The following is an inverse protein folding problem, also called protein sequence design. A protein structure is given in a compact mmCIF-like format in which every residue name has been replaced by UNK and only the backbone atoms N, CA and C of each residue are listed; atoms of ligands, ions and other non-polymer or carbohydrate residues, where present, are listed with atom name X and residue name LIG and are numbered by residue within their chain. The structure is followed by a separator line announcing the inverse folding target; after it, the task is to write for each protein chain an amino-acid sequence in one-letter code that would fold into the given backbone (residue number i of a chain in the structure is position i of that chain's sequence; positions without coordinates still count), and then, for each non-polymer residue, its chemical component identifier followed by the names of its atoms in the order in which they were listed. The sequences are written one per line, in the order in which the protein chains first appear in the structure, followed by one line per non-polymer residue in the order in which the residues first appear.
data_IF_809104008362
#
_entry.id   IF_809104008362
#
_cell.length_a   1.000
_cell.length_b   1.000
_cell.length_c   1.000
_cell.angle_alpha   90.00
_cell.angle_beta   90.00
_cell.angle_gamma   90.00
#
_symmetry.space_group_name_H-M   'P 1'
#
loop_
_entity.id
_entity.type
_entity.pdbx_description
1 polymer ?
#
# COMPACT_ATOMS: atom_id res chain seq x y z
N UNK A 1 -1.68 16.29 -5.57
CA UNK A 1 -1.78 15.59 -6.78
C UNK A 1 -2.15 14.24 -6.34
N UNK A 2 -0.88 13.20 -5.76
CA UNK A 2 -1.61 11.54 -4.78
C UNK A 2 -3.15 11.70 -4.22
N UNK A 3 -3.01 12.61 -3.34
CA UNK A 3 -4.62 12.70 -2.77
C UNK A 3 -5.31 12.74 -3.63
N UNK A 4 -5.29 13.87 -4.93
CA UNK A 4 -6.57 13.77 -5.36
C UNK A 4 -6.73 12.77 -6.18
N UNK A 5 -5.64 11.61 -6.87
CA UNK A 5 -5.68 10.57 -7.72
C UNK A 5 -6.27 9.43 -6.59
N UNK A 6 -6.20 9.66 -5.30
CA UNK A 6 -6.68 8.95 -4.45
C UNK A 6 -8.11 8.54 -4.27
N UNK A 7 -8.65 9.67 -3.98
CA UNK A 7 -9.86 10.54 -3.87
C UNK A 7 -10.59 10.11 -5.00
N UNK A 8 -10.34 10.23 -6.54
CA UNK A 8 -10.80 9.87 -7.84
C UNK A 8 -11.13 8.02 -7.52
N UNK A 9 -9.58 7.36 -7.35
CA UNK A 9 -9.81 5.70 -7.24
C UNK A 9 -10.92 5.79 -6.32
N UNK A 10 -11.33 6.29 -5.22
CA UNK A 10 -11.99 6.04 -3.85
C UNK A 10 -13.30 5.90 -4.77
N UNK A 11 -13.74 6.92 -5.00
CA UNK A 11 -15.14 7.33 -5.59
C UNK A 11 -15.91 6.77 -7.20
N UNK A 12 -14.58 6.41 -7.83
CA UNK A 12 -14.85 5.33 -8.60
C UNK A 12 -15.17 4.04 -8.61
N UNK A 13 -14.88 3.72 -6.94
CA UNK A 13 -15.30 2.27 -6.92
C UNK A 13 -16.16 2.32 -5.74
N UNK A 14 -16.56 3.33 -5.51
CA UNK A 14 -17.86 3.33 -4.73
C UNK A 14 -17.29 3.13 -3.05
N UNK A 15 -16.16 3.59 -2.87
CA UNK A 15 -15.34 3.30 -1.48
C UNK A 15 -15.05 4.69 -1.23
N UNK A 16 -15.99 5.71 -0.94
CA UNK A 16 -15.14 7.02 -0.21
C UNK A 16 -14.60 7.38 0.90
N UNK A 17 -14.05 8.08 1.10
CA UNK A 17 -13.61 8.19 2.99
C UNK A 17 -14.56 8.75 3.35
N UNK A 18 -14.94 7.57 4.63
CA UNK A 18 -16.16 7.83 5.46
C UNK A 18 -15.72 7.75 6.77
N UNK A 19 -15.56 8.82 7.45
CA UNK A 19 -15.07 8.94 8.98
C UNK A 19 -15.98 7.78 9.98
N UNK A 20 -17.45 7.48 9.55
CA UNK A 20 -18.28 7.05 10.23
C UNK A 20 -17.80 5.07 9.92
N UNK A 21 -17.03 4.76 8.98
CA UNK A 21 -16.88 3.22 8.18
C UNK A 21 -16.13 2.91 9.47
N UNK A 22 -15.87 1.23 9.86
CA UNK A 22 -15.18 1.35 10.48
C UNK A 22 -14.38 0.13 10.14
N UNK A 23 -12.92 -0.56 10.47
CA UNK A 23 -12.48 -1.57 9.88
C UNK A 23 -11.60 -1.08 8.65
N UNK A 24 -10.82 -2.02 7.99
CA UNK A 24 -9.66 -1.66 6.99
C UNK A 24 -10.17 -1.85 5.75
N UNK A 25 -9.67 -0.95 5.33
CA UNK A 25 -9.45 -0.83 3.46
C UNK A 25 -9.74 -1.56 2.64
N UNK A 26 -10.59 -1.97 2.18
CA UNK A 26 -10.76 -3.34 1.07
C UNK A 26 -9.80 -3.29 0.00
N UNK A 27 -8.59 -3.84 0.04
CA UNK A 27 -7.77 -3.01 -1.03
C UNK A 27 -7.72 -4.44 -2.52
N UNK A 28 -8.76 -5.30 -1.97
CA UNK A 28 -8.83 -6.89 -3.03
C UNK A 28 -10.04 -5.42 -4.26
N UNK A 29 -10.61 -4.71 -4.05
CA UNK A 29 -11.69 -4.05 -4.66
C UNK A 29 -10.82 -3.33 -5.48
N UNK A 30 -9.86 -2.79 -5.34
CA UNK A 30 -8.62 -1.96 -5.83
C UNK A 30 -7.88 -2.63 -7.33
N UNK A 31 -7.63 -3.99 -6.65
CA UNK A 31 -7.22 -4.76 -7.14
C UNK A 31 -8.07 -5.28 -8.20
N UNK A 32 -9.35 -5.86 -7.89
CA UNK A 32 -10.04 -6.26 -9.12
C UNK A 32 -10.61 -4.79 -9.94
N UNK A 33 -11.07 -3.72 -9.54
CA UNK A 33 -12.19 -2.97 -10.38
C UNK A 33 -11.11 -1.58 -11.08
N UNK A 34 -10.28 -2.04 -10.85
CA UNK A 34 -9.18 -1.01 -12.02
C UNK A 34 -9.36 -0.97 -13.03
N UNK A 35 -10.16 -0.75 -13.72
CA UNK A 35 -10.99 0.00 -15.30
C UNK A 35 -9.52 0.78 -15.62
N UNK A 36 -8.75 -0.06 -16.35
CA UNK A 36 -7.29 0.35 -17.02
C UNK A 36 -6.26 -0.77 -17.03
N UNK A 37 -5.16 -0.70 -16.53
CA UNK A 37 -4.57 -1.77 -16.09
C UNK A 37 -5.35 -2.81 -14.95
N UNK A 38 -5.42 -4.05 -15.57
CA UNK A 38 -5.56 -5.11 -14.35
C UNK A 38 -4.60 -5.37 -13.50
N UNK A 39 -5.01 -5.19 -13.02
CA UNK A 39 -3.62 -5.38 -11.56
C UNK A 39 -4.20 -6.42 -11.26
N UNK A 40 -3.44 -7.85 -11.55
CA UNK A 40 -3.83 -8.98 -10.56
C UNK A 40 -2.40 -9.05 -9.67
N UNK A 41 -3.37 -9.30 -8.42
CA UNK A 41 -2.54 -9.48 -7.20
C UNK A 41 -2.13 -11.13 -6.15
N UNK A 42 -0.90 -11.25 -5.97
CA UNK A 42 -0.82 -12.81 -5.58
C UNK A 42 -0.11 -12.19 -4.44
N UNK A 43 -0.70 -13.14 -3.24
CA UNK A 43 0.17 -13.45 -1.90
C UNK A 43 1.17 -14.76 -2.27
N UNK A 44 2.68 -14.84 -2.68
CA UNK A 44 3.20 -15.91 -2.51
C UNK A 44 4.27 -16.30 -1.35
N UNK A 45 4.08 -17.33 -0.78
CA UNK A 45 5.25 -17.92 0.46
C UNK A 45 6.94 -17.76 -0.34
N UNK A 46 7.23 -17.53 0.45
CA UNK A 46 8.82 -17.30 -0.09
C UNK A 46 9.24 -16.73 -1.31
N UNK A 47 8.79 -15.71 -1.68
CA UNK A 47 8.73 -14.70 -2.49
C UNK A 47 10.34 -14.31 -2.95
N UNK A 48 10.28 -14.75 -4.29
CA UNK A 48 11.62 -14.59 -4.70
C UNK A 48 11.44 -14.37 -6.12
N UNK A 49 12.53 -13.46 -6.90
CA UNK A 49 12.44 -13.38 -8.57
C UNK A 49 12.73 -14.25 -9.19
N UNK A 50 13.08 -15.68 -8.49
CA UNK A 50 12.39 -17.07 -9.04
C UNK A 50 10.84 -17.56 -9.54
N UNK A 51 10.17 -17.11 -8.35
CA UNK A 51 8.84 -17.87 -8.10
C UNK A 51 7.67 -16.63 -8.56
N UNK A 52 8.40 -15.23 -8.97
CA UNK A 52 7.60 -14.24 -9.47
C UNK A 52 7.61 -14.69 -11.24
N UNK A 53 8.94 -14.96 -11.81
CA UNK A 53 9.03 -15.37 -13.05
C UNK A 53 8.52 -16.52 -13.36
N UNK A 54 8.45 -17.31 -12.65
CA UNK A 54 7.75 -18.52 -13.24
C UNK A 54 5.79 -18.38 -12.52
N UNK A 55 5.86 -17.65 -11.43
CA UNK A 55 4.19 -16.85 -11.93
C UNK A 55 3.75 -16.10 -12.96
N UNK A 56 4.38 -15.01 -13.54
CA UNK A 56 4.52 -14.62 -15.19
C UNK A 56 4.29 -15.77 -16.48
N UNK A 57 5.29 -16.36 -16.01
CA UNK A 57 5.37 -17.43 -16.92
C UNK A 57 3.98 -18.50 -17.05
N UNK A 58 3.17 -18.85 -16.08
CA UNK A 58 2.79 -19.69 -15.90
C UNK A 58 1.01 -18.56 -15.92
N UNK A 59 0.94 -17.41 -16.29
CA UNK A 59 -0.12 -15.89 -16.59
C UNK A 59 0.41 -16.38 -18.52
N UNK A 60 1.15 -16.80 -19.20
CA UNK A 60 1.12 -16.45 -20.59
C UNK A 60 2.59 -15.41 -20.34
N UNK A 61 3.06 -14.70 -20.05
CA UNK A 61 4.08 -13.57 -20.08
C UNK A 61 5.56 -13.99 -20.12
N UNK A 62 5.96 -13.71 -21.03
CA UNK A 62 7.00 -13.99 -21.59
C UNK A 62 8.18 -13.06 -20.49
N UNK A 63 8.80 -13.88 -19.81
CA UNK A 63 9.74 -12.91 -18.58
C UNK A 63 11.22 -13.10 -19.31
N UNK A 64 11.66 -11.90 -19.56
CA UNK A 64 13.28 -11.77 -19.65
C UNK A 64 13.99 -12.00 -17.94
N UNK A 65 15.28 -11.64 -18.37
CA UNK A 65 16.23 -11.77 -17.08
C UNK A 65 15.98 -10.85 -16.12
N UNK A 66 14.89 -11.69 -14.39
CA UNK A 66 14.89 -10.41 -13.87
C UNK A 66 15.84 -9.98 -12.68
N UNK A 67 16.78 -10.62 -12.76
CA UNK A 67 18.27 -10.54 -11.87
C UNK A 67 18.47 -11.60 -10.80
N UNK A 68 19.10 -11.73 -10.21
CA UNK A 68 19.57 -12.30 -8.79
C UNK A 68 18.00 -13.77 -8.93
N UNK A 69 18.24 -15.17 -9.37
CA UNK A 69 16.66 -15.64 -8.82
C UNK A 69 16.45 -15.96 -7.49
N UNK A 70 17.82 -15.83 -6.78
CA UNK A 70 17.16 -16.31 -5.31
C UNK A 70 17.00 -15.16 -4.03
N UNK A 71 16.90 -13.95 -4.85
CA UNK A 71 16.64 -12.73 -4.11
C UNK A 71 15.50 -12.64 -3.34
N UNK A 72 15.38 -13.12 -2.16
CA UNK A 72 13.99 -12.23 -1.64
C UNK A 72 13.28 -11.17 -1.89
N UNK A 73 12.06 -10.69 -2.05
CA UNK A 73 11.23 -9.87 -1.98
C UNK A 73 10.47 -9.57 -1.18
N UNK A 74 10.00 -8.56 -0.69
CA UNK A 74 8.89 -8.05 -0.15
C UNK A 74 7.65 -7.71 -0.71
N UNK A 75 8.04 -7.37 -1.79
CA UNK A 75 7.20 -6.51 -3.04
C UNK A 75 7.44 -6.67 -4.76
N UNK A 76 7.14 -6.71 -5.42
CA UNK A 76 7.11 -6.66 -6.85
C UNK A 76 6.11 -6.51 -7.84
N UNK A 77 6.34 -5.82 -8.85
CA UNK A 77 5.37 -5.06 -9.37
C UNK A 77 5.74 -5.63 -11.13
N UNK A 78 5.36 -6.26 -12.11
CA UNK A 78 5.35 -6.05 -13.31
C UNK A 78 4.28 -5.35 -14.11
N UNK A 79 4.65 -5.00 -15.32
CA UNK A 79 3.96 -4.14 -16.23
C UNK A 79 4.62 -4.71 -17.70
N UNK A 80 3.18 -4.86 -18.23
CA UNK A 80 3.04 -5.33 -19.87
C UNK A 80 1.91 -5.00 -20.50
N UNK A 81 1.93 -3.98 -21.39
CA UNK A 81 1.13 -2.94 -22.15
C UNK A 81 -0.12 -3.04 -20.86
N UNK A 82 -1.43 -3.35 -21.33
CA UNK A 82 -2.89 -2.85 -20.37
C UNK A 82 -2.87 -3.64 -18.72
N UNK A 83 -1.58 -4.72 -18.72
CA UNK A 83 -2.03 -5.68 -17.56
C UNK A 83 -0.79 -5.44 -16.37
N UNK A 84 -0.96 -5.57 -15.22
CA UNK A 84 0.04 -5.76 -14.57
C UNK A 84 -0.19 -6.71 -13.35
N UNK A 85 1.45 -7.10 -12.63
CA UNK A 85 1.02 -8.58 -11.78
C UNK A 85 2.13 -7.90 -10.53
N UNK A 86 0.99 -7.56 -9.19
CA UNK A 86 1.54 -7.44 -8.03
C UNK A 86 1.83 -8.48 -6.99
N UNK A 87 3.07 -8.52 -6.96
CA UNK A 87 3.23 -10.06 -5.52
C UNK A 87 3.86 -9.14 -3.96
N UNK A 88 3.23 -9.79 -3.63
CA UNK A 88 3.60 -9.92 -1.77
C UNK A 88 3.93 -11.06 -1.55
N UNK A 89 5.00 -11.14 -0.42
CA UNK A 89 5.09 -11.78 0.47
C UNK A 89 3.92 -12.39 1.11
N UNK A 90 3.94 -13.79 1.11
CA UNK A 90 2.97 -14.11 2.10
C UNK A 90 3.62 -14.55 3.48
N UNK A 91 5.17 -14.80 3.59
CA UNK A 91 5.53 -14.86 4.91
C UNK A 91 5.20 -13.78 6.41
N UNK A 92 4.90 -12.44 5.32
CA UNK A 92 4.92 -11.27 6.58
C UNK A 92 3.56 -10.94 7.07
N UNK A 93 3.47 -10.75 8.14
CA UNK A 93 2.51 -10.15 9.13
C UNK A 93 1.12 -9.51 8.07
N UNK A 94 0.20 -9.79 8.70
CA UNK A 94 -1.19 -9.05 7.52
C UNK A 94 -0.80 -7.57 7.01
N UNK A 95 -0.62 -6.53 8.93
CA UNK A 95 -0.84 -4.90 8.25
C UNK A 95 0.45 -5.28 7.41
N UNK A 96 1.88 -5.87 7.23
CA UNK A 96 2.63 -5.75 6.70
C UNK A 96 2.78 -5.83 5.03
N UNK A 97 2.31 -7.11 4.81
CA UNK A 97 1.22 -7.11 3.46
C UNK A 97 0.34 -6.17 2.78
N UNK A 98 -0.52 -5.84 3.70
CA UNK A 98 -1.84 -5.04 3.32
C UNK A 98 -1.24 -3.12 2.71
N UNK A 99 0.62 -3.38 3.46
CA UNK A 99 1.27 -1.73 3.28
C UNK A 99 2.03 -2.32 1.66
N UNK A 100 2.68 -3.24 1.64
CA UNK A 100 3.08 -3.63 0.44
C UNK A 100 2.46 -3.88 -0.71
N UNK A 101 0.93 -3.99 -0.39
CA UNK A 101 0.29 -4.45 -1.42
C UNK A 101 -0.09 -2.96 -2.32
N UNK A 102 -0.46 -1.89 -0.85
CA UNK A 102 -0.83 -0.83 -1.39
C UNK A 102 0.29 0.35 -1.75
N UNK A 103 1.97 -0.26 -1.67
CA UNK A 103 2.74 0.28 -2.33
C UNK A 103 2.84 -0.27 -3.48
N UNK A 104 2.66 -1.47 -4.03
CA UNK A 104 2.72 -1.82 -5.33
C UNK A 104 1.34 -1.48 -6.25
N UNK A 105 0.47 -1.15 -5.79
CA UNK A 105 -0.82 -0.50 -6.00
C UNK A 105 -0.05 1.06 -6.41
N UNK A 106 0.37 1.25 -5.69
CA UNK A 106 1.03 2.96 -6.16
C UNK A 106 1.92 2.79 -7.49
N UNK A 107 3.03 2.02 -7.48
CA UNK A 107 3.88 2.33 -8.49
C UNK A 107 2.81 1.89 -9.19
N UNK A 108 1.78 0.43 -9.47
CA UNK A 108 1.09 0.70 -10.85
C UNK A 108 0.37 2.14 -11.16
N UNK A 109 -0.33 2.74 -10.35
CA UNK A 109 -0.90 3.63 -10.44
C UNK A 109 -0.68 5.33 -10.82
N UNK A 110 1.45 5.30 -10.38
CA UNK A 110 1.54 6.24 -10.04
C UNK A 110 2.63 6.54 -11.17
N UNK A 111 3.47 5.36 -11.55
CA UNK A 111 4.29 5.29 -12.07
C UNK A 111 4.74 4.11 -13.38
N UNK A 112 3.39 3.93 -13.69
CA UNK A 112 3.07 3.14 -14.62
C UNK A 112 4.27 3.56 -16.04
N UNK A 113 4.18 4.50 -16.71
CA UNK A 113 5.12 5.09 -17.59
C UNK A 113 6.57 5.24 -17.63
N UNK A 114 7.24 4.78 -16.07
CA UNK A 114 8.23 5.99 -15.40
C UNK A 114 9.12 4.18 -14.98
N UNK A 115 8.07 3.12 -15.03
CA UNK A 115 8.81 2.06 -14.08
C UNK A 115 9.47 0.89 -15.25
N UNK A 116 9.79 1.49 -16.42
CA UNK A 116 10.08 0.53 -17.65
C UNK A 116 9.37 -0.83 -17.02
N UNK A 117 9.77 -2.15 -17.35
CA UNK A 117 8.66 -3.58 -17.11
C UNK A 117 8.46 -3.60 -15.50
N UNK A 118 9.21 -3.39 -15.06
CA UNK A 118 9.07 -4.11 -13.13
C UNK A 118 9.79 -3.26 -12.46
N UNK A 119 9.03 -3.06 -11.10
CA UNK A 119 10.00 -2.94 -10.08
C UNK A 119 10.20 -3.92 -8.91
N UNK A 120 11.21 -3.71 -8.48
CA UNK A 120 11.13 -5.17 -7.23
C UNK A 120 11.65 -4.29 -5.94
N UNK A 121 11.37 -4.41 -4.98
CA UNK A 121 11.43 -3.95 -4.00
C UNK A 121 11.87 -5.20 -2.72
N UNK A 122 13.28 -5.54 -2.06
CA UNK A 122 13.69 -6.53 -1.35
C UNK A 122 13.38 -6.18 0.20
N UNK A 123 12.78 -5.15 0.33
CA UNK A 123 12.77 -4.45 1.41
C UNK A 123 11.64 -3.04 1.31
N UNK A 124 10.58 -2.91 1.57
CA UNK A 124 9.87 -2.33 1.59
C UNK A 124 9.71 -1.74 2.96
N UNK A 125 10.15 -0.02 3.11
CA UNK A 125 10.45 0.79 4.32
C UNK A 125 9.45 1.29 4.64
N UNK A 126 8.66 1.44 5.48
CA UNK A 126 7.35 2.39 5.44
C UNK A 126 7.91 3.98 5.82
N UNK A 127 8.92 4.00 6.44
CA UNK A 127 10.15 5.54 6.79
C UNK A 127 10.80 5.48 5.36
N UNK A 128 10.69 6.97 4.72
CA UNK A 128 11.88 7.48 3.60
C UNK A 128 12.73 7.66 3.75
N UNK A 129 13.94 7.01 4.93
CA UNK A 129 15.09 6.98 4.49
C UNK A 129 15.79 6.22 3.33
N UNK A 130 16.79 6.96 2.88
CA UNK A 130 17.36 6.73 1.60
C UNK A 130 16.24 5.82 0.15
N UNK A 131 15.14 6.09 0.38
CA UNK A 131 14.53 5.70 -1.03
C UNK A 131 14.22 6.78 -1.77
N UNK A 132 14.13 5.73 -3.30
CA UNK A 132 14.22 7.14 -4.43
C UNK A 132 12.59 7.71 -4.35
N UNK A 133 12.71 9.13 -5.41
CA UNK A 133 11.26 9.52 -5.63
C UNK A 133 10.16 9.08 -5.69
N UNK A 134 10.33 8.01 -6.23
CA UNK A 134 9.67 7.23 -6.54
C UNK A 134 8.79 6.19 -5.64
N UNK A 135 9.93 5.97 -4.90
CA UNK A 135 9.35 4.80 -3.43
C UNK A 135 8.70 6.03 -2.46
N UNK A 136 8.94 6.84 -2.29
CA UNK A 136 8.11 7.97 -1.53
C UNK A 136 7.30 7.96 -2.28
N UNK A 137 6.83 8.58 -3.22
CA UNK A 137 5.67 8.67 -3.31
C UNK A 137 4.53 7.24 -3.42
N UNK A 138 4.69 6.24 -3.56
CA UNK A 138 4.34 4.58 -3.35
C UNK A 138 4.33 4.52 -2.13
N UNK A 139 5.36 4.68 -1.29
CA UNK A 139 4.63 4.96 0.74
C UNK A 139 3.70 5.48 0.75
N UNK A 140 3.99 7.10 0.49
CA UNK A 140 2.47 7.87 0.22
C UNK A 140 1.16 8.07 -0.02
N UNK A 141 1.12 6.86 -1.13
CA UNK A 141 0.44 6.63 -1.54
C UNK A 141 -0.77 5.32 -0.38
N UNK A 142 0.57 4.39 -0.05
CA UNK A 142 -0.23 3.27 0.51
C UNK A 142 -0.43 3.98 1.66
N UNK A 143 0.52 5.07 2.31
CA UNK A 143 -0.06 5.49 3.74
C UNK A 143 -1.47 6.04 3.32
N UNK A 144 -1.86 6.89 2.49
CA UNK A 144 -3.02 7.72 2.02
C UNK A 144 -4.18 6.90 1.77
N UNK A 145 -4.17 5.85 1.27
CA UNK A 145 -4.59 4.87 0.95
C UNK A 145 -5.35 4.15 2.20
N UNK A 146 -4.52 3.71 3.06
CA UNK A 146 -4.78 2.95 3.51
C UNK A 146 -5.46 3.80 5.36
N UNK A 147 -5.04 4.74 5.47
CA UNK A 147 -5.22 5.69 6.09
C UNK A 147 -5.88 6.71 5.91
N UNK A 148 -6.81 7.40 5.38
CA UNK A 148 -7.58 8.39 5.13
C UNK A 148 -7.39 9.43 6.19
N UNK A 149 -7.05 10.63 5.88
CA UNK A 149 -6.71 11.65 6.79
C UNK A 149 -8.15 11.64 7.15
N UNK A 150 -9.45 11.83 6.47
CA UNK A 150 -10.76 12.06 7.68
C UNK A 150 -11.48 10.90 8.30
N UNK A 151 -10.93 9.80 8.36
CA UNK A 151 -10.66 8.49 9.22
C UNK A 151 -9.93 8.81 10.34
N UNK A 152 -8.67 9.19 10.35
CA UNK A 152 -7.63 9.30 11.40
C UNK A 152 -8.34 10.68 12.05
N UNK A 153 -8.40 11.70 11.28
CA UNK A 153 -9.05 12.94 12.65
C UNK A 153 -10.08 12.63 13.13
N UNK A 154 -11.33 12.32 12.33
CA UNK A 154 -12.07 11.81 13.28
C UNK A 154 -12.31 10.66 14.75
N UNK A 155 -10.94 9.55 14.59
CA UNK A 155 -10.57 9.02 15.40
C UNK A 155 -9.98 9.61 16.75
N UNK A 156 -8.79 10.74 16.10
CA UNK A 156 -8.58 11.53 16.92
C UNK A 156 -9.78 12.62 17.68
N UNK A 157 -10.58 13.43 16.72
CA UNK A 157 -11.71 13.79 17.58
C UNK A 157 -12.49 13.00 18.79
N UNK A 158 -12.92 11.57 18.22
CA UNK A 158 -13.37 10.72 19.22
C UNK A 158 -12.63 10.47 20.58
N UNK A 159 -11.52 10.21 20.15
CA UNK A 159 -10.80 10.03 21.87
C UNK A 159 -10.54 11.60 22.22
N UNK A 160 -10.74 12.51 21.58
CA UNK A 160 -10.39 14.07 22.47
C UNK A 160 -11.93 14.21 23.53
N UNK A 161 -13.18 13.84 22.62
CA UNK A 161 -14.84 13.75 23.43
C UNK A 161 -14.76 12.55 24.61
N UNK A 162 -14.37 11.83 24.06
CA UNK A 162 -14.45 10.56 25.28
C UNK A 162 -13.49 10.91 26.37
N UNK A 163 -12.16 11.21 26.49
CA UNK A 163 -11.66 11.31 27.15
C UNK A 163 -10.90 13.04 27.71
N UNK A 164 -10.84 13.87 27.10
CA UNK A 164 -10.69 14.93 27.27
C UNK A 164 -9.23 15.25 26.54
N UNK A 165 -8.89 14.09 25.91
CA UNK A 165 -7.39 14.27 25.80
C UNK A 165 -7.07 13.21 24.66
N UNK A 166 -6.26 13.15 23.85
CA UNK A 166 -5.77 12.38 22.75
C UNK A 166 -4.52 11.68 22.56
N UNK A 167 -3.94 11.12 23.86
CA UNK A 167 -2.76 10.17 23.48
C UNK A 167 -2.32 9.95 22.92
N UNK A 168 -0.86 10.06 22.25
CA UNK A 168 -0.69 9.38 21.31
C UNK A 168 -0.33 7.93 20.43
N UNK A 169 0.17 7.32 21.60
CA UNK A 169 -0.33 5.82 21.99
C UNK A 169 -1.73 5.43 21.44
N UNK A 170 -2.18 6.20 22.19
CA UNK A 170 -3.61 5.10 22.24
C UNK A 170 -4.37 5.29 20.77
N UNK A 171 -4.19 6.63 20.31
CA UNK A 171 -4.52 7.02 18.76
C UNK A 171 -3.41 6.05 18.21
N UNK A 172 -2.43 5.85 18.09
CA UNK A 172 -1.71 4.33 17.23
C UNK A 172 -2.38 3.53 17.57
N UNK A 173 -2.19 2.88 18.74
CA UNK A 173 -2.67 1.64 18.68
C UNK A 173 -4.20 1.77 18.11
N UNK A 174 -5.46 2.22 18.35
CA UNK A 174 -6.76 2.07 17.34
C UNK A 174 -6.44 2.08 16.21
N UNK A 175 -5.90 3.43 15.59
CA UNK A 175 -5.78 3.42 14.49
C UNK A 175 -5.32 1.99 13.80
N UNK A 176 -4.15 1.15 14.47
CA UNK A 176 -2.97 0.11 13.48
C UNK A 176 -3.98 -1.42 13.81
N UNK A 177 -5.12 -1.13 14.99
CA UNK A 177 -6.02 -2.35 15.17
C UNK A 177 -6.93 -2.18 14.20
N UNK A 178 -7.54 -0.78 13.88
CA UNK A 178 -8.94 -0.98 13.33
C UNK A 178 -8.58 -1.07 12.00
N UNK A 179 -7.43 -0.46 11.25
CA UNK A 179 -7.33 -0.31 10.05
C UNK A 179 -6.53 -1.34 9.36
N UNK A 180 -6.07 -2.12 10.10
CA UNK A 180 -5.02 -3.12 9.96
C UNK A 180 -3.85 -3.26 9.41
N UNK A 181 -2.98 -1.90 9.90
CA UNK A 181 -1.81 -0.98 9.28
C UNK A 181 -0.63 -1.63 10.37
N UNK A 182 0.71 -1.45 10.36
CA UNK A 182 1.15 -1.17 11.45
C UNK A 182 1.10 -0.64 11.89
N UNK A 183 1.97 0.02 13.86
CA UNK A 183 2.34 0.88 14.51
C UNK A 183 3.36 1.81 13.55
N UNK A 184 4.28 1.28 12.90
CA UNK A 184 5.34 2.36 12.34
C UNK A 184 4.88 3.28 11.55
N UNK A 185 3.68 2.77 10.60
CA UNK A 185 2.77 3.57 9.79
C UNK A 185 1.95 4.63 9.82
N UNK A 186 1.40 3.94 11.03
CA UNK A 186 0.60 4.76 11.66
C UNK A 186 1.37 5.79 12.06
N UNK A 187 2.48 6.17 12.99
CA UNK A 187 3.31 7.15 13.46
C UNK A 187 3.68 7.88 12.18
N UNK A 188 4.22 7.16 11.13
CA UNK A 188 4.59 7.91 10.31
C UNK A 188 3.53 9.38 9.39
N UNK A 189 2.01 8.18 9.35
CA UNK A 189 1.14 8.88 9.26
C UNK A 189 0.58 9.80 9.92
N UNK A 190 0.41 9.86 11.00
CA UNK A 190 0.24 11.25 11.86
C UNK A 190 1.12 12.39 11.92
N UNK A 191 2.43 11.84 11.97
CA UNK A 191 3.50 12.57 11.95
C UNK A 191 3.12 13.78 10.61
N UNK A 192 3.01 13.00 9.64
CA UNK A 192 2.57 13.37 7.87
C UNK A 192 1.78 14.74 8.24
N UNK A 193 0.53 14.60 8.78
CA UNK A 193 -0.81 15.09 9.11
C UNK A 193 -0.95 15.89 10.21
N UNK A 194 0.20 15.97 11.10
CA UNK A 194 0.50 17.10 12.35
C UNK A 194 -0.96 15.91 13.18
N UNK A 195 -0.82 15.53 13.87
CA UNK A 195 -1.86 14.73 14.80
C UNK A 195 -1.52 14.40 16.05
N UNK A 196 -1.72 14.46 17.34
CA UNK A 196 -1.51 13.89 18.19
C UNK A 196 0.15 14.45 19.24
N UNK A 197 0.11 15.17 18.43
CA UNK A 197 1.45 16.22 18.63
C UNK A 197 1.32 17.16 20.04
N UNK A 198 0.32 16.75 21.26
CA UNK A 198 -0.45 17.70 22.08
C UNK A 198 0.22 17.06 23.51
#
# INVERSE_FOLDING_TARGET
MISDIIRELRQKFGLPADPSRRGPVPLDRFFREMAGPRVAHFAVPDLTRSSVADRLRSQGVTVEDLGDPGERLAGFIFAAGPAAWAFVTADDILPRRRFTAAHELGHAVLHRDRMGRYVADPTISEADGGATEMEREANRFAAELLMPEEVVRAREAELRAEHGCCPRGVLEYRLAAELLVSAEAVRYRLSSLGVGDD
#
